data_IF_771230863360
#
_entry.id   IF_771230863360
#
_cell.length_a   1.000
_cell.length_b   1.000
_cell.length_c   1.000
_cell.angle_alpha   90.00
_cell.angle_beta   90.00
_cell.angle_gamma   90.00
#
_symmetry.space_group_name_H-M   'P 1'
#
loop_
_entity.id
_entity.type
_entity.pdbx_description
1 polymer ?
#
# COMPACT_ATOMS: atom_id res chain seq x y z
N UNK A 1 -27.74 15.48 -2.83
CA UNK A 1 -27.47 14.85 -1.89
C UNK A 1 -25.78 14.38 -2.60
N UNK A 2 -24.89 15.20 -1.93
CA UNK A 2 -23.17 15.37 -2.61
C UNK A 2 -22.57 13.81 -2.71
N UNK A 3 -22.43 13.47 -3.25
CA UNK A 3 -21.26 12.22 -3.19
C UNK A 3 -20.21 12.83 -2.23
N UNK A 4 -20.08 12.19 -0.97
CA UNK A 4 -18.37 12.10 -0.14
C UNK A 4 -17.73 11.67 -1.04
N UNK A 5 -16.49 12.43 -1.88
CA UNK A 5 -15.51 11.45 -2.58
C UNK A 5 -14.63 10.78 -1.63
N UNK A 6 -14.58 9.69 -1.77
CA UNK A 6 -13.70 8.55 -0.56
C UNK A 6 -12.10 9.52 -0.74
N UNK A 7 -11.78 10.03 0.08
CA UNK A 7 -10.41 9.88 0.08
C UNK A 7 -9.44 9.03 0.54
N UNK A 8 -10.51 7.71 1.36
CA UNK A 8 -9.11 6.85 1.38
C UNK A 8 -10.27 5.51 1.21
N UNK A 9 -9.93 4.43 0.70
CA UNK A 9 -10.08 3.00 0.27
C UNK A 9 -9.31 1.83 0.59
N UNK A 10 -10.04 0.83 1.68
CA UNK A 10 -9.49 -0.17 2.46
C UNK A 10 -9.81 -1.35 2.09
N UNK A 11 -8.68 -2.09 1.82
CA UNK A 11 -9.11 -3.53 1.63
C UNK A 11 -8.04 -4.61 2.19
N UNK A 12 -8.71 -5.48 3.02
CA UNK A 12 -8.30 -6.46 4.14
C UNK A 12 -8.22 -7.86 2.99
N UNK A 13 -7.28 -8.65 3.49
CA UNK A 13 -6.88 -9.89 2.79
C UNK A 13 -6.82 -10.89 4.42
N UNK A 14 -6.78 -10.43 5.40
CA UNK A 14 -6.22 -10.75 6.38
C UNK A 14 -4.60 -10.78 6.83
N UNK A 15 -3.76 -11.68 5.82
CA UNK A 15 -2.41 -11.32 5.99
C UNK A 15 -1.81 -10.11 5.15
N UNK A 16 -2.70 -9.14 4.21
CA UNK A 16 -2.16 -8.13 3.80
C UNK A 16 -3.07 -7.19 3.72
N UNK A 17 -3.10 -6.10 4.26
CA UNK A 17 -3.66 -4.23 4.02
C UNK A 17 -3.20 -3.58 3.33
N UNK A 18 -4.05 -3.31 2.22
CA UNK A 18 -3.72 -2.24 1.41
C UNK A 18 -4.70 -0.78 1.59
N UNK A 19 -3.74 0.30 1.56
CA UNK A 19 -4.20 1.55 1.92
C UNK A 19 -4.34 2.51 0.23
N UNK A 20 -5.83 2.66 -0.28
CA UNK A 20 -5.68 3.59 -1.23
C UNK A 20 -6.05 5.15 -0.90
N UNK A 21 -5.13 5.96 -0.81
CA UNK A 21 -5.16 7.44 -0.13
C UNK A 21 -4.72 8.49 -1.62
N UNK A 22 -5.83 9.48 -1.34
CA UNK A 22 -5.91 10.18 -2.35
C UNK A 22 -4.07 11.28 -1.56
N UNK A 23 -3.49 12.09 -2.15
CA UNK A 23 -2.10 12.59 -1.67
C UNK A 23 -2.50 13.25 -0.78
N UNK A 24 -3.74 13.90 -0.25
CA UNK A 24 -4.00 15.11 0.84
C UNK A 24 -4.19 14.40 1.93
N UNK A 25 -4.66 12.74 2.30
CA UNK A 25 -5.28 11.84 3.25
C UNK A 25 -3.47 11.29 3.34
N UNK A 26 -2.98 11.07 2.26
CA UNK A 26 -1.73 10.00 2.71
C UNK A 26 -0.37 11.41 2.99
N UNK A 27 -0.51 12.73 3.03
CA UNK A 27 0.21 13.58 4.03
C UNK A 27 -0.33 13.75 5.50
N UNK A 28 -1.22 13.66 5.75
CA UNK A 28 -2.11 14.04 6.64
C UNK A 28 -2.22 12.93 7.37
N UNK A 29 -1.99 11.61 6.97
CA UNK A 29 -1.98 10.46 8.12
C UNK A 29 -0.74 9.96 8.20
N UNK A 30 0.38 9.77 7.37
CA UNK A 30 1.44 9.60 7.28
C UNK A 30 2.32 8.30 7.47
N UNK A 31 1.76 7.18 7.20
CA UNK A 31 1.73 6.26 7.21
C UNK A 31 3.13 5.80 6.76
N UNK A 32 3.64 6.01 6.12
CA UNK A 32 4.74 5.93 5.37
C UNK A 32 6.24 6.01 6.90
N UNK A 33 5.71 7.23 7.18
CA UNK A 33 6.55 7.67 8.41
C UNK A 33 6.24 6.95 9.90
N UNK A 34 5.17 6.61 9.70
CA UNK A 34 4.19 5.16 11.04
C UNK A 34 5.18 3.51 11.01
N UNK A 35 4.96 3.48 9.57
CA UNK A 35 6.01 2.19 9.28
C UNK A 35 7.39 2.66 8.38
N UNK A 36 8.10 3.31 8.67
CA UNK A 36 9.47 3.33 8.67
C UNK A 36 10.20 2.73 8.70
N UNK A 37 10.08 2.33 9.88
CA UNK A 37 11.10 1.08 10.97
C UNK A 37 10.78 -0.47 10.60
N UNK A 38 9.65 -0.57 9.78
CA UNK A 38 8.98 -2.10 9.90
C UNK A 38 9.67 -2.70 8.65
N UNK A 39 10.05 -4.34 9.51
CA UNK A 39 10.96 -4.92 8.12
C UNK A 39 10.09 -4.97 6.84
N UNK A 40 11.12 -4.68 6.09
CA UNK A 40 10.65 -5.02 4.35
C UNK A 40 10.51 -6.60 3.81
N UNK A 41 9.40 -6.71 3.52
CA UNK A 41 9.40 -8.04 3.28
C UNK A 41 9.52 -8.00 1.65
N UNK A 42 10.25 -8.75 0.78
CA UNK A 42 10.40 -9.41 -0.52
C UNK A 42 9.30 -10.97 -0.59
N UNK A 43 8.04 -9.74 -1.44
CA UNK A 43 6.45 -10.76 -1.37
C UNK A 43 6.98 -11.13 -2.78
N UNK A 44 7.74 -10.78 -3.71
CA UNK A 44 8.11 -11.64 -4.94
C UNK A 44 8.88 -13.17 -4.68
N UNK A 45 10.29 -13.08 -3.71
CA UNK A 45 10.37 -14.14 -3.15
C UNK A 45 9.27 -15.22 -2.57
N UNK A 46 8.69 -14.34 -1.88
CA UNK A 46 7.37 -15.59 -0.91
C UNK A 46 6.66 -16.14 -2.01
N UNK A 47 6.17 -15.43 -3.26
CA UNK A 47 4.77 -16.06 -4.11
C UNK A 47 5.65 -16.64 -5.03
N UNK A 48 6.87 -16.94 -5.05
CA UNK A 48 7.74 -17.83 -6.10
C UNK A 48 7.76 -17.26 -7.46
N UNK A 49 7.69 -16.14 -7.69
CA UNK A 49 7.36 -15.49 -8.58
C UNK A 49 8.66 -14.78 -9.44
N UNK A 50 9.02 -15.95 -10.40
CA UNK A 50 10.56 -15.42 -10.73
C UNK A 50 10.82 -13.97 -11.09
N UNK A 51 11.72 -13.51 -10.67
CA UNK A 51 12.07 -11.81 -10.66
C UNK A 51 12.08 -11.17 -12.14
N UNK A 52 10.93 -10.94 -12.56
CA UNK A 52 10.74 -10.36 -14.08
C UNK A 52 11.87 -9.61 -14.23
N UNK A 53 12.38 -10.04 -15.14
CA UNK A 53 13.66 -9.48 -15.33
C UNK A 53 13.27 -7.77 -16.08
N UNK A 54 12.99 -6.62 -15.66
CA UNK A 54 13.72 -5.53 -16.06
C UNK A 54 14.59 -5.31 -16.77
N UNK A 55 14.43 -5.67 -18.47
CA UNK A 55 15.13 -5.35 -18.97
C UNK A 55 14.06 -4.21 -19.97
N UNK A 56 15.11 -2.59 -19.54
CA UNK A 56 15.08 -1.71 -20.59
C UNK A 56 16.31 -1.30 -20.66
#
# INVERSE_FOLDING_TARGET
EGEKVSTWLLQDWGDIVAHFMLPEARELYDLEGLWADAKRVDWQSIAGVPAVTASN
#
